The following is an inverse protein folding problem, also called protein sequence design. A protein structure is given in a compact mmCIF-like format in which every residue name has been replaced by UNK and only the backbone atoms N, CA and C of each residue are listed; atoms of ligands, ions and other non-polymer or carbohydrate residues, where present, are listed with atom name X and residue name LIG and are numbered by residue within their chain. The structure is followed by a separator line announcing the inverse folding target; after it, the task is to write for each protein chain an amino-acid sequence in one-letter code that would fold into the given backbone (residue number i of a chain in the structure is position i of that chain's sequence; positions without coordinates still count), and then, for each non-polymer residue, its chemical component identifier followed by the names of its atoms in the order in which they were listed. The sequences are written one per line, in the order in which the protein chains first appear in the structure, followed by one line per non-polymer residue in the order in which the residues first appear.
data_IF_185849676640
#
_entry.id   IF_185849676640
#
_cell.length_a   1.000
_cell.length_b   1.000
_cell.length_c   1.000
_cell.angle_alpha   90.00
_cell.angle_beta   90.00
_cell.angle_gamma   90.00
#
_symmetry.space_group_name_H-M   'P 1'
#
loop_
_entity.id
_entity.type
_entity.pdbx_description
1 polymer ?
#
# COMPACT_ATOMS: atom_id res chain seq x y z
N UNK A 1 -12.59 1.98 -5.86
CA UNK A 1 -11.33 2.13 -4.96
C UNK A 1 -10.17 0.98 -5.88
N UNK A 2 -9.15 1.80 -5.81
CA UNK A 2 -8.30 1.22 -6.46
C UNK A 2 -7.71 -0.25 -5.84
N UNK A 3 -7.00 -0.76 -6.34
CA UNK A 3 -6.45 -2.62 -5.84
C UNK A 3 -5.29 -3.35 -6.25
N UNK A 4 -4.82 -3.81 -5.64
CA UNK A 4 -3.04 -4.00 -6.32
C UNK A 4 -2.78 -5.16 -4.98
N UNK A 5 -1.61 -5.53 -5.36
CA UNK A 5 -0.71 -6.74 -4.86
C UNK A 5 0.29 -5.75 -4.13
N UNK A 6 0.68 -6.74 -2.61
CA UNK A 6 1.36 -5.61 -1.88
C UNK A 6 2.90 -6.67 -2.52
N UNK A 7 3.69 -5.96 -3.15
CA UNK A 7 4.78 -6.68 -4.21
C UNK A 7 5.88 -6.31 -3.30
N UNK A 8 6.43 -5.61 -2.15
CA UNK A 8 7.14 -5.66 -1.55
C UNK A 8 7.23 -5.21 0.43
N UNK A 9 7.41 -5.39 0.98
CA UNK A 9 7.44 -4.88 2.35
C UNK A 9 8.17 -5.34 3.22
N UNK A 10 8.54 -4.12 3.70
CA UNK A 10 9.89 -4.44 4.79
C UNK A 10 9.43 -3.75 6.13
N UNK A 11 9.53 -5.17 6.71
CA UNK A 11 8.86 -5.36 8.09
C UNK A 11 9.33 -4.24 9.16
N UNK A 12 10.78 -4.37 9.22
CA UNK A 12 11.56 -3.77 10.40
C UNK A 12 11.68 -2.55 10.01
N UNK A 13 11.07 -1.74 9.19
CA UNK A 13 10.52 -0.37 8.76
C UNK A 13 9.06 -0.02 8.58
N UNK A 14 8.25 -0.98 8.74
CA UNK A 14 7.17 -0.61 8.62
C UNK A 14 6.40 -0.09 7.05
N UNK A 15 6.84 -0.17 6.06
CA UNK A 15 6.39 0.16 5.16
C UNK A 15 6.64 -1.11 3.83
N UNK A 16 5.97 -0.51 2.62
CA UNK A 16 6.05 -1.84 1.35
C UNK A 16 5.54 -0.58 0.18
N UNK A 17 5.59 -1.24 -0.99
CA UNK A 17 4.98 -0.93 -1.97
C UNK A 17 3.68 -2.12 -2.72
N UNK A 18 2.29 -1.42 -3.08
CA UNK A 18 1.39 -2.13 -3.29
C UNK A 18 1.64 -1.67 -5.07
N UNK A 19 1.73 -2.85 -5.96
CA UNK A 19 1.42 -2.72 -7.30
C UNK A 19 0.16 -2.68 -7.68
N UNK A 20 -0.44 -1.58 -8.61
CA UNK A 20 -1.66 -1.59 -8.89
C UNK A 20 -1.83 -2.53 -9.92
N UNK A 21 -3.38 -2.97 -10.12
CA UNK A 21 -3.97 -3.63 -11.19
C UNK A 21 -3.45 -3.15 -12.28
N UNK A 22 -3.98 -1.92 -12.49
CA UNK A 22 -4.27 -1.40 -13.34
C UNK A 22 -2.89 -1.06 -14.43
N UNK A 23 -1.88 -1.58 -13.62
CA UNK A 23 -0.33 -1.58 -14.19
C UNK A 23 0.39 -0.16 -14.09
N UNK A 24 -0.27 1.07 -13.81
CA UNK A 24 0.30 1.87 -13.12
C UNK A 24 1.73 2.02 -12.33
N UNK A 25 2.19 3.00 -12.04
CA UNK A 25 3.63 3.00 -11.24
C UNK A 25 3.38 2.21 -9.26
N UNK A 26 4.40 1.92 -8.74
CA UNK A 26 4.00 1.02 -7.44
C UNK A 26 3.41 2.34 -6.16
N UNK A 27 2.89 2.22 -5.58
CA UNK A 27 2.22 2.78 -4.46
C UNK A 27 2.92 2.51 -3.22
N UNK A 28 3.35 3.88 -2.27
CA UNK A 28 4.26 3.39 -1.35
C UNK A 28 3.15 3.08 -0.52
N UNK A 29 3.25 2.43 0.78
CA UNK A 29 2.70 2.24 1.56
C UNK A 29 3.36 2.14 3.00
N UNK A 30 2.61 2.44 3.93
CA UNK A 30 3.14 3.05 5.55
C UNK A 30 2.07 2.03 6.19
N UNK A 31 2.83 1.05 7.48
CA UNK A 31 1.88 0.23 8.13
C UNK A 31 0.66 0.95 8.63
N UNK A 32 0.62 1.89 8.85
CA UNK A 32 -0.48 2.64 9.48
C UNK A 32 -2.06 3.10 8.28
N UNK A 33 -1.22 2.62 7.21
CA UNK A 33 -2.70 2.47 6.67
C UNK A 33 -3.38 1.42 6.63
N UNK A 34 -3.07 -0.07 7.38
CA UNK A 34 -3.50 -0.59 7.20
C UNK A 34 -4.69 -1.01 8.31
N UNK A 35 -5.53 -1.72 8.48
CA UNK A 35 -5.45 -1.58 10.06
C UNK A 35 -5.47 -2.33 11.20
N UNK A 36 -5.57 -2.18 12.55
CA UNK A 36 -5.24 -2.47 13.58
C UNK A 36 -4.31 -4.23 13.29
N UNK A 37 -3.76 -4.80 14.10
CA UNK A 37 -3.34 -5.72 14.36
C UNK A 37 -3.32 -6.98 12.91
N UNK A 38 -3.29 -5.99 11.80
CA UNK A 38 -3.36 -6.65 10.66
C UNK A 38 -1.79 -7.02 10.12
N UNK A 39 -1.49 -8.30 10.59
CA UNK A 39 0.01 -8.82 9.55
C UNK A 39 0.17 -8.90 8.26
N UNK A 40 0.83 -8.08 7.76
CA UNK A 40 0.99 -7.56 6.20
C UNK A 40 2.08 -8.39 5.74
N UNK A 41 1.64 -8.71 4.40
CA UNK A 41 2.90 -9.97 3.92
C UNK A 41 2.96 -9.68 2.53
N UNK A 42 3.64 -10.24 1.53
CA UNK A 42 3.84 -10.17 0.25
C UNK A 42 3.02 -10.76 -0.72
N UNK A 43 2.58 -10.55 -1.72
CA UNK A 43 1.61 -11.26 -2.46
C UNK A 43 0.22 -10.88 -1.71
N UNK A 44 -0.28 -10.02 -0.98
CA UNK A 44 -1.24 -10.15 -0.18
C UNK A 44 -2.06 -9.02 -1.28
N UNK A 45 -3.32 -9.26 -1.50
CA UNK A 45 -4.24 -8.42 -2.72
C UNK A 45 -5.22 -7.52 -1.42
N UNK A 46 -5.01 -6.29 -1.77
CA UNK A 46 -5.67 -5.20 -0.67
C UNK A 46 -6.24 -3.78 -1.73
N UNK A 47 -7.63 -3.36 -1.23
CA UNK A 47 -7.76 -2.40 -2.15
C UNK A 47 -7.26 -1.08 -1.09
N UNK A 48 -7.15 -0.37 -1.34
CA UNK A 48 -6.54 1.07 -1.32
C UNK A 48 -6.88 2.57 -1.70
N UNK A 49 -6.88 3.77 -1.07
CA UNK A 49 -7.09 4.83 -1.48
C UNK A 49 -5.85 5.33 -1.74
N UNK A 50 -5.68 5.89 -2.79
CA UNK A 50 -4.40 7.10 -3.50
C UNK A 50 -4.26 8.40 -3.06
N UNK A 51 -3.59 9.16 -2.43
CA UNK A 51 -3.28 10.43 -2.38
C UNK A 51 -1.75 10.60 -2.45
N UNK A 52 -1.13 11.76 -3.16
CA UNK A 52 -0.15 12.25 -3.21
C UNK A 52 0.57 12.69 -1.69
N UNK A 53 1.93 12.81 -1.60
CA UNK A 53 2.47 13.22 -0.39
C UNK A 53 2.78 14.65 -0.90
N UNK A 54 2.78 15.31 0.61
CA UNK A 54 2.98 17.05 0.20
C UNK A 54 4.25 17.33 0.19
N UNK A 55 4.83 15.97 0.58
CA UNK A 55 5.92 16.59 0.92
C UNK A 55 7.10 16.38 -0.93
N UNK A 56 6.75 15.25 -0.91
CA UNK A 56 7.47 14.32 -2.32
C UNK A 56 6.54 14.25 -3.61
N UNK A 57 5.32 14.67 -3.67
CA UNK A 57 4.19 14.33 -4.43
C UNK A 57 3.78 13.05 -5.31
N UNK A 58 4.81 12.15 -4.51
CA UNK A 58 4.60 11.04 -4.98
C UNK A 58 2.97 10.15 -4.53
N UNK A 59 2.57 9.35 -4.88
CA UNK A 59 1.70 8.33 -4.54
C UNK A 59 1.55 7.73 -3.35
N UNK A 60 0.84 7.52 -2.50
CA UNK A 60 0.77 7.04 -1.40
C UNK A 60 -0.81 6.84 -0.80
N UNK A 61 -0.50 4.83 -0.93
CA UNK A 61 -1.86 4.36 -0.37
C UNK A 61 -2.36 4.65 1.08
N UNK A 62 -3.72 4.96 1.38
CA UNK A 62 -4.03 5.28 2.43
C UNK A 62 -5.46 4.40 2.66
N UNK A 63 -6.21 3.95 3.63
CA UNK A 63 -7.52 3.00 4.04
C UNK A 63 -7.10 1.94 3.63
N UNK A 64 -6.10 0.91 3.52
CA UNK A 64 -5.87 -0.44 2.98
C UNK A 64 -6.68 -1.22 3.46
N UNK A 65 -7.37 -1.92 2.43
CA UNK A 65 -8.47 -2.81 2.80
C UNK A 65 -7.68 -4.48 2.54
N UNK A 66 -7.99 -5.36 3.14
CA UNK A 66 -8.05 -6.97 2.51
C UNK A 66 -9.15 -6.82 1.67
N UNK A 67 -8.62 -7.65 0.79
CA UNK A 67 -9.86 -8.03 -0.76
C UNK A 67 -10.12 -9.61 -0.22
#
# INVERSE_FOLDING_TARGET
MPTGTIKKWIEDRGFGFIKPEDGGPDVFVHFRAFPRGLQVQEGMRVGFEVANDAKTGKPQANNVRLL
#
